data_IF_674313660882
#
_entry.id   IF_674313660882
#
_cell.length_a   1.000
_cell.length_b   1.000
_cell.length_c   1.000
_cell.angle_alpha   90.00
_cell.angle_beta   90.00
_cell.angle_gamma   90.00
#
_symmetry.space_group_name_H-M   'P 1'
#
loop_
_entity.id
_entity.type
_entity.pdbx_description
1 polymer ?
#
# COMPACT_ATOMS: atom_id res chain seq x y z
N UNK A 1 10.06 5.42 -39.96
CA UNK A 1 9.57 6.09 -38.95
C UNK A 1 11.20 7.24 -38.62
N UNK A 2 11.02 8.53 -38.33
CA UNK A 2 11.44 9.39 -37.86
C UNK A 2 12.08 8.78 -36.73
N UNK A 3 13.91 8.61 -36.85
CA UNK A 3 14.43 8.64 -35.50
C UNK A 3 14.39 9.95 -35.05
N UNK A 4 13.14 10.32 -34.21
CA UNK A 4 13.46 11.36 -33.05
C UNK A 4 15.11 10.84 -31.68
N UNK A 5 15.48 11.57 -32.65
CA UNK A 5 16.74 12.36 -31.39
C UNK A 5 16.26 13.58 -31.06
N UNK A 6 16.20 13.17 -29.79
CA UNK A 6 15.76 14.42 -29.04
C UNK A 6 14.82 14.56 -27.77
N UNK A 7 15.32 13.65 -26.89
CA UNK A 7 14.65 13.92 -25.61
C UNK A 7 15.76 13.33 -24.55
N UNK A 8 16.47 14.30 -24.23
CA UNK A 8 17.72 13.72 -23.36
C UNK A 8 17.60 13.48 -21.85
N UNK A 9 15.84 13.88 -21.93
CA UNK A 9 15.35 13.21 -20.38
C UNK A 9 14.86 11.56 -20.36
N UNK A 10 14.62 11.28 -19.06
CA UNK A 10 13.72 10.09 -19.14
C UNK A 10 12.52 9.89 -18.77
N UNK A 11 11.75 8.83 -18.78
CA UNK A 11 9.99 8.91 -18.87
C UNK A 11 10.05 9.64 -17.20
N UNK A 12 10.55 9.30 -16.55
CA UNK A 12 10.24 9.68 -15.23
C UNK A 12 10.27 11.60 -15.29
N UNK A 13 11.35 11.49 -15.40
CA UNK A 13 11.43 13.17 -15.80
C UNK A 13 10.44 14.19 -16.52
N UNK A 14 10.13 13.46 -18.01
CA UNK A 14 8.87 13.51 -18.87
C UNK A 14 7.78 14.13 -17.98
N UNK A 15 7.83 12.78 -17.15
CA UNK A 15 6.35 12.73 -16.37
C UNK A 15 6.01 13.67 -15.28
N UNK A 16 7.37 13.71 -14.50
CA UNK A 16 6.96 15.06 -13.38
C UNK A 16 6.94 16.26 -14.19
N UNK A 17 7.69 16.60 -15.18
CA UNK A 17 7.62 17.84 -15.68
C UNK A 17 6.30 18.33 -16.23
N UNK A 18 5.28 17.44 -16.88
CA UNK A 18 3.76 16.99 -17.13
C UNK A 18 3.02 17.10 -16.12
N UNK A 19 3.28 16.71 -14.90
CA UNK A 19 2.49 16.85 -13.66
C UNK A 19 2.80 18.46 -12.79
N UNK A 20 4.37 18.95 -12.94
CA UNK A 20 4.27 20.51 -12.93
C UNK A 20 3.69 21.59 -13.81
N UNK A 21 3.87 21.42 -15.01
CA UNK A 21 2.53 22.27 -15.72
C UNK A 21 1.24 21.99 -15.16
N UNK A 22 0.79 20.63 -15.18
CA UNK A 22 -0.55 20.46 -15.07
C UNK A 22 -1.10 21.25 -13.59
N UNK A 23 -0.14 21.13 -12.91
CA UNK A 23 -0.57 21.76 -11.39
C UNK A 23 -0.08 23.17 -11.14
N UNK A 24 0.59 23.48 -12.06
CA UNK A 24 1.05 24.94 -12.18
C UNK A 24 -0.54 25.83 -12.95
N UNK A 25 -1.28 25.60 -13.68
CA UNK A 25 -2.43 25.90 -13.86
C UNK A 25 -3.87 25.58 -13.06
N UNK A 26 -3.58 25.07 -11.87
CA UNK A 26 -4.14 25.11 -10.35
C UNK A 26 -3.77 25.97 -9.89
N UNK A 27 -4.84 26.49 -8.83
CA UNK A 27 -4.63 27.29 -7.87
C UNK A 27 -3.75 27.05 -6.98
N UNK A 28 -3.74 25.89 -6.64
CA UNK A 28 -2.24 25.07 -5.54
C UNK A 28 -1.21 25.54 -5.91
N UNK A 29 -0.69 25.64 -7.05
CA UNK A 29 0.79 26.09 -7.87
C UNK A 29 1.18 27.10 -6.71
N UNK A 30 0.47 28.22 -5.91
CA UNK A 30 1.17 29.24 -5.42
C UNK A 30 1.99 28.83 -3.60
N UNK A 31 0.60 27.70 -3.03
CA UNK A 31 1.20 27.33 -1.86
C UNK A 31 2.14 26.10 -1.95
N UNK A 32 2.21 25.26 -3.66
CA UNK A 32 3.15 23.71 -3.80
C UNK A 32 4.63 24.56 -3.77
N UNK A 33 4.52 25.52 -4.61
CA UNK A 33 5.73 26.67 -4.67
C UNK A 33 6.29 26.85 -3.52
N UNK A 34 5.42 27.66 -2.39
CA UNK A 34 6.21 28.04 -1.51
C UNK A 34 6.63 26.94 -0.21
N UNK A 35 5.58 25.41 -0.60
CA UNK A 35 6.46 24.88 0.49
C UNK A 35 7.73 24.00 -0.16
N UNK A 36 7.61 23.97 -1.61
CA UNK A 36 9.07 23.52 -1.95
C UNK A 36 10.42 24.73 -1.76
N UNK A 37 10.18 25.82 -1.84
CA UNK A 37 11.06 26.81 -1.60
C UNK A 37 11.63 27.02 -0.25
N UNK A 38 10.48 26.72 0.93
CA UNK A 38 10.59 26.53 2.34
C UNK A 38 11.45 25.18 2.56
N UNK A 39 10.71 24.22 2.00
CA UNK A 39 11.90 22.72 2.44
C UNK A 39 12.87 22.44 1.52
N UNK A 40 13.34 23.36 0.23
CA UNK A 40 14.68 22.85 -0.43
C UNK A 40 15.45 24.23 0.01
N UNK A 41 15.21 25.00 0.54
CA UNK A 41 15.97 26.48 1.12
C UNK A 41 15.86 27.36 -0.79
N UNK A 42 14.80 27.34 -1.44
CA UNK A 42 14.61 28.02 -3.35
C UNK A 42 13.73 28.99 -2.98
N UNK A 43 14.14 30.27 -4.39
CA UNK A 43 13.24 30.69 -4.26
C UNK A 43 11.81 30.10 -4.71
N UNK A 44 10.89 31.42 -4.38
CA UNK A 44 9.73 30.90 -5.15
C UNK A 44 9.23 31.11 -6.38
N UNK A 45 9.33 30.25 -7.04
CA UNK A 45 9.30 30.42 -8.61
C UNK A 45 7.66 30.16 -8.67
N UNK A 46 7.20 30.83 -10.29
CA UNK A 46 6.09 30.65 -11.00
C UNK A 46 6.42 30.41 -12.55
N UNK A 47 7.42 29.30 -12.02
CA UNK A 47 7.55 28.19 -13.42
C UNK A 47 7.62 27.49 -13.62
N UNK A 48 6.99 26.13 -13.93
CA UNK A 48 6.92 24.54 -14.07
C UNK A 48 8.60 23.88 -14.05
N UNK A 49 8.87 25.12 -15.68
CA UNK A 49 10.20 24.51 -15.67
C UNK A 49 11.61 24.42 -14.80
N UNK A 50 11.33 26.17 -14.52
CA UNK A 50 12.28 26.46 -13.38
C UNK A 50 12.37 25.41 -12.13
N UNK A 51 11.24 24.81 -11.82
CA UNK A 51 10.99 24.44 -10.66
C UNK A 51 11.76 22.76 -10.97
N UNK A 52 11.02 22.58 -12.32
CA UNK A 52 11.90 20.89 -12.68
C UNK A 52 13.26 21.23 -12.38
N UNK A 53 13.68 22.31 -13.22
CA UNK A 53 15.44 22.61 -13.00
C UNK A 53 16.32 22.28 -11.51
N UNK A 54 15.06 22.63 -10.83
CA UNK A 54 15.66 22.88 -9.35
C UNK A 54 15.69 21.28 -8.69
N UNK A 55 14.11 21.15 -8.64
CA UNK A 55 14.93 19.32 -8.75
C UNK A 55 15.64 18.53 -9.06
N UNK A 56 15.91 18.75 -10.24
CA UNK A 56 17.39 18.11 -10.91
C UNK A 56 19.08 19.02 -10.50
N UNK A 57 18.69 19.83 -9.74
CA UNK A 57 19.82 20.62 -9.06
C UNK A 57 20.23 20.35 -7.74
N UNK A 58 19.06 19.97 -6.94
CA UNK A 58 19.16 19.20 -5.48
C UNK A 58 19.98 17.87 -5.55
N UNK A 59 21.00 18.27 -4.46
CA UNK A 59 21.77 16.84 -4.34
C UNK A 59 21.03 15.70 -3.70
N UNK A 60 20.72 14.41 -4.85
CA UNK A 60 19.56 13.50 -4.90
C UNK A 60 19.51 12.77 -3.19
N UNK A 61 20.18 12.80 -2.05
CA UNK A 61 19.93 12.22 -1.04
C UNK A 61 19.37 13.64 -0.25
N UNK A 62 19.55 14.84 -0.72
CA UNK A 62 18.70 15.61 0.09
C UNK A 62 17.38 15.88 -0.13
N UNK A 63 17.53 15.07 -1.58
CA UNK A 63 16.11 15.34 -2.30
C UNK A 63 15.03 14.07 -2.12
N UNK A 64 15.99 12.89 -1.39
CA UNK A 64 14.62 11.78 -1.19
C UNK A 64 15.00 12.27 0.46
N UNK A 65 15.47 12.86 1.10
CA UNK A 65 14.60 12.99 2.51
C UNK A 65 13.64 14.20 2.65
N UNK A 66 14.28 15.29 1.84
CA UNK A 66 13.08 16.75 1.48
C UNK A 66 11.55 16.15 1.12
N UNK A 67 11.62 15.33 0.33
CA UNK A 67 9.99 14.82 -0.36
C UNK A 67 9.61 14.26 0.63
N UNK A 68 9.54 13.61 1.57
CA UNK A 68 9.07 13.16 3.09
C UNK A 68 8.33 14.76 3.89
N UNK A 69 8.99 15.09 4.23
CA UNK A 69 8.85 16.72 5.01
C UNK A 69 7.94 17.43 3.76
N UNK A 70 7.92 17.58 2.53
CA UNK A 70 7.40 18.55 1.65
C UNK A 70 5.62 17.59 1.15
N UNK A 71 6.26 16.22 1.26
CA UNK A 71 4.80 15.34 0.94
C UNK A 71 3.09 15.66 2.37
N UNK A 72 4.22 15.48 3.53
CA UNK A 72 3.53 15.83 4.79
C UNK A 72 2.78 17.33 4.64
N UNK A 73 3.66 18.15 4.55
CA UNK A 73 2.77 19.64 4.34
C UNK A 73 2.09 19.85 3.51
N UNK A 74 2.17 19.21 2.03
CA UNK A 74 1.37 19.41 0.92
C UNK A 74 -0.27 18.87 1.62
N UNK A 75 0.15 17.72 2.00
CA UNK A 75 -1.13 16.98 2.30
C UNK A 75 -2.28 17.73 3.03
N UNK A 76 -1.44 18.15 4.39
CA UNK A 76 -2.51 19.37 4.87
C UNK A 76 -3.07 20.38 4.20
N UNK A 77 -2.16 20.60 3.09
CA UNK A 77 -3.17 22.14 2.09
C UNK A 77 -3.95 21.30 2.03
N UNK A 78 -4.21 20.08 1.14
CA UNK A 78 -5.65 20.01 0.80
C UNK A 78 -6.08 18.49 1.44
N UNK A 79 -6.28 18.29 2.54
CA UNK A 79 -6.63 17.34 3.66
C UNK A 79 -8.50 17.51 3.52
N UNK A 80 -8.97 18.21 2.81
CA UNK A 80 -10.36 18.36 2.41
C UNK A 80 -11.19 17.96 1.09
N UNK A 81 -9.72 18.39 0.19
CA UNK A 81 -10.42 18.37 -1.34
C UNK A 81 -9.52 16.69 -1.68
N UNK A 82 -10.73 15.83 -2.41
CA UNK A 82 -10.07 14.24 -2.87
C UNK A 82 -9.10 14.79 -3.89
N UNK A 83 -10.00 15.71 -5.05
CA UNK A 83 -8.96 15.45 -6.38
C UNK A 83 -7.97 16.18 -6.26
N UNK A 84 -8.07 17.31 -5.34
CA UNK A 84 -6.82 17.75 -5.46
C UNK A 84 -5.67 17.21 -4.61
N UNK A 85 -5.84 15.92 -3.80
CA UNK A 85 -5.03 15.09 -3.16
C UNK A 85 -4.14 14.27 -3.94
N UNK A 86 -5.55 13.94 -5.00
CA UNK A 86 -4.77 12.68 -6.05
C UNK A 86 -3.80 13.90 -7.11
N UNK A 87 -3.72 15.16 -7.24
CA UNK A 87 -2.83 15.86 -8.09
C UNK A 87 -1.57 16.30 -7.39
N UNK A 88 -1.95 16.53 -5.95
CA UNK A 88 -0.45 16.98 -4.95
C UNK A 88 0.34 15.86 -5.16
N UNK A 89 -0.41 14.41 -4.48
CA UNK A 89 -0.08 12.98 -4.02
C UNK A 89 0.51 12.31 -5.42
N UNK A 90 0.37 11.93 -6.66
CA UNK A 90 1.02 12.19 -7.85
C UNK A 90 2.09 13.15 -8.32
N UNK A 91 2.27 14.43 -8.34
CA UNK A 91 3.34 15.03 -8.24
C UNK A 91 4.88 15.04 -7.25
N UNK A 92 3.86 14.47 -5.94
CA UNK A 92 4.66 14.47 -5.24
C UNK A 92 5.63 13.23 -5.18
N UNK A 93 4.92 12.14 -5.24
CA UNK A 93 5.50 10.71 -6.17
C UNK A 93 6.18 10.83 -7.40
N UNK A 94 5.79 12.02 -8.18
CA UNK A 94 6.83 11.85 -9.30
C UNK A 94 8.32 12.58 -9.01
N UNK A 95 8.43 13.46 -7.96
CA UNK A 95 9.52 14.35 -7.42
C UNK A 95 10.29 12.96 -6.92
N UNK A 96 9.53 12.06 -5.71
CA UNK A 96 10.00 11.39 -5.18
C UNK A 96 10.78 9.92 -6.42
N UNK A 97 10.44 9.67 -7.11
CA UNK A 97 10.92 8.92 -8.04
C UNK A 97 11.82 9.35 -9.07
N UNK A 98 12.09 10.66 -9.06
CA UNK A 98 13.07 11.74 -9.69
C UNK A 98 14.36 11.41 -8.85
N UNK A 99 14.01 11.53 -7.34
CA UNK A 99 14.92 11.41 -6.49
C UNK A 99 15.73 9.98 -6.48
N UNK A 100 14.65 8.84 -6.70
CA UNK A 100 15.01 7.58 -6.29
C UNK A 100 16.13 7.46 -8.24
N UNK A 101 15.40 7.93 -8.61
CA UNK A 101 16.33 7.85 -10.35
C UNK A 101 17.50 8.85 -10.40
N UNK A 102 18.14 9.63 -9.82
CA UNK A 102 19.39 10.35 -9.46
C UNK A 102 19.87 9.74 -8.59
N UNK A 103 19.63 9.22 -7.26
CA UNK A 103 20.42 8.35 -6.86
C UNK A 103 20.90 7.01 -6.88
N UNK A 104 19.98 5.99 -7.88
CA UNK A 104 20.62 5.00 -8.67
C UNK A 104 21.63 4.79 -9.22
N UNK A 105 21.27 6.36 -10.67
CA UNK A 105 22.57 6.57 -11.63
C UNK A 105 23.60 7.02 -10.44
N UNK A 106 23.58 7.30 -9.37
CA UNK A 106 24.97 7.98 -8.59
C UNK A 106 25.45 6.63 -8.04
N UNK A 107 24.81 5.86 -7.71
CA UNK A 107 24.98 5.22 -6.65
C UNK A 107 26.00 3.53 -7.85
N UNK A 108 25.36 3.79 -8.81
CA UNK A 108 25.49 2.38 -10.56
C UNK A 108 25.57 3.57 -11.80
N UNK A 109 26.46 3.92 -12.16
CA UNK A 109 26.25 4.80 -13.09
C UNK A 109 26.46 3.82 -14.67
N UNK A 110 26.42 2.99 -14.27
CA UNK A 110 26.47 1.89 -15.37
C UNK A 110 25.31 1.47 -16.13
N UNK A 111 23.97 1.84 -15.10
CA UNK A 111 22.74 1.63 -15.35
C UNK A 111 22.28 2.92 -16.54
N UNK A 112 23.02 3.85 -16.54
CA UNK A 112 22.52 4.83 -17.94
C UNK A 112 23.10 4.16 -19.08
N UNK A 113 23.68 3.02 -19.39
CA UNK A 113 23.76 2.86 -20.98
C UNK A 113 22.95 1.72 -21.36
N UNK A 114 21.61 1.67 -20.87
CA UNK A 114 20.60 1.30 -20.86
C UNK A 114 20.05 -0.26 -20.85
N UNK A 115 18.90 -0.50 -20.70
CA UNK A 115 18.47 -1.84 -19.65
C UNK A 115 19.09 -3.01 -20.96
N UNK A 116 19.79 -4.24 -20.74
CA UNK A 116 19.80 -5.56 -21.50
C UNK A 116 18.29 -5.87 -22.11
N UNK A 117 18.94 -6.12 -23.34
CA UNK A 117 17.78 -6.34 -23.87
C UNK A 117 17.16 -8.20 -23.79
N UNK A 118 17.91 -8.85 -23.38
CA UNK A 118 17.92 -9.73 -22.88
C UNK A 118 17.19 -10.15 -21.39
N UNK A 119 17.00 -8.92 -20.68
CA UNK A 119 16.34 -8.43 -19.53
C UNK A 119 17.46 -8.36 -18.56
N UNK A 120 17.14 -7.89 -17.35
CA UNK A 120 17.40 -7.13 -16.27
C UNK A 120 17.81 -7.99 -15.15
N UNK A 121 19.01 -8.23 -14.79
CA UNK A 121 19.01 -9.12 -13.22
C UNK A 121 19.07 -8.19 -12.09
N UNK A 122 18.24 -8.32 -11.21
CA UNK A 122 18.40 -6.82 -9.91
C UNK A 122 18.66 -7.53 -9.06
N UNK A 123 19.56 -7.22 -7.97
CA UNK A 123 19.24 -7.46 -6.65
C UNK A 123 18.74 -6.78 -5.70
N UNK A 124 17.67 -7.00 -5.83
CA UNK A 124 16.95 -6.69 -4.83
C UNK A 124 15.61 -8.16 -4.59
N UNK A 125 15.10 -8.27 -2.98
CA UNK A 125 13.93 -8.92 -2.81
C UNK A 125 12.86 -8.60 -2.70
N UNK A 126 12.43 -7.00 -2.77
CA UNK A 126 11.40 -6.62 -3.08
C UNK A 126 11.25 -6.47 -4.24
N UNK A 127 9.53 -6.64 -4.38
CA UNK A 127 9.46 -6.39 -6.19
C UNK A 127 8.99 -4.87 -6.03
N UNK A 128 8.77 -4.13 -5.56
CA UNK A 128 8.23 -2.30 -5.62
C UNK A 128 9.71 -1.74 -6.00
N UNK A 129 10.92 -2.45 -4.96
CA UNK A 129 12.23 -1.80 -5.25
C UNK A 129 13.13 -2.02 -6.44
N UNK A 130 12.88 -3.55 -6.52
CA UNK A 130 13.18 -3.95 -8.25
C UNK A 130 12.77 -3.50 -8.95
N UNK A 131 11.31 -3.37 -9.49
CA UNK A 131 10.28 -2.51 -10.13
C UNK A 131 11.00 -1.04 -10.83
N UNK A 132 11.18 -0.26 -9.58
CA UNK A 132 11.77 1.19 -9.30
C UNK A 132 13.24 1.08 -9.94
N UNK A 133 14.03 0.25 -9.68
CA UNK A 133 15.31 0.09 -10.27
C UNK A 133 15.13 -0.44 -11.75
N UNK A 134 14.52 -0.88 -12.22
CA UNK A 134 13.96 -1.47 -13.25
C UNK A 134 13.29 -0.48 -14.28
N UNK A 135 12.69 0.28 -13.71
CA UNK A 135 12.33 1.48 -14.66
C UNK A 135 13.13 2.51 -14.57
N UNK A 136 14.03 2.86 -14.15
CA UNK A 136 15.47 3.47 -14.38
C UNK A 136 16.27 3.06 -15.43
N UNK A 137 16.50 1.82 -15.30
CA UNK A 137 17.48 0.68 -15.73
C UNK A 137 16.97 1.02 -17.70
N UNK A 138 15.93 0.54 -17.90
CA UNK A 138 15.02 0.24 -19.15
C UNK A 138 14.46 2.05 -19.74
N UNK A 139 14.46 2.96 -18.50
CA UNK A 139 13.53 4.04 -19.49
C UNK A 139 12.40 4.52 -19.36
N UNK A 140 12.01 3.17 -19.24
CA UNK A 140 10.45 2.97 -19.46
C UNK A 140 9.35 3.31 -18.76
N UNK A 141 10.01 3.99 -17.49
CA UNK A 141 8.99 4.58 -16.45
C UNK A 141 8.20 3.88 -15.68
N UNK A 142 7.33 4.51 -14.79
CA UNK A 142 6.86 3.48 -13.42
C UNK A 142 5.99 4.21 -13.40
N UNK A 143 4.42 3.07 -13.50
CA UNK A 143 3.39 3.82 -12.39
C UNK A 143 2.93 3.64 -11.57
N UNK A 144 2.97 4.48 -10.06
CA UNK A 144 2.83 3.73 -8.74
C UNK A 144 1.22 4.07 -8.73
N UNK A 145 0.64 3.67 -7.74
CA UNK A 145 -0.63 4.12 -7.64
C UNK A 145 -1.18 3.24 -5.47
N UNK A 146 -1.72 4.00 -5.06
CA UNK A 146 -2.00 3.16 -3.56
C UNK A 146 -2.74 1.28 -4.02
N UNK A 147 -3.05 0.84 -3.48
CA UNK A 147 -3.33 -0.68 -3.77
C UNK A 147 -4.34 -0.80 -2.83
N UNK A 148 -5.84 -0.12 -3.07
CA UNK A 148 -6.75 -0.98 -2.66
C UNK A 148 -7.57 -1.07 -1.09
N UNK A 149 -6.59 -2.97 -1.27
CA UNK A 149 -7.26 -3.86 -0.42
C UNK A 149 -5.64 -3.67 0.61
N UNK A 150 -4.34 -3.80 -0.01
CA UNK A 150 -3.65 -3.56 1.02
C UNK A 150 -2.59 -2.34 0.87
N UNK A 151 -3.59 -1.07 0.45
CA UNK A 151 -3.11 0.08 0.58
C UNK A 151 -1.46 0.24 0.47
N UNK A 152 -0.73 -0.30 0.48
CA UNK A 152 0.99 -0.39 -0.11
C UNK A 152 0.70 0.24 -1.71
N UNK A 153 1.98 1.35 -1.78
CA UNK A 153 2.22 1.25 -3.07
C UNK A 153 2.52 -0.08 -3.71
N UNK A 154 1.52 0.20 -4.93
CA UNK A 154 1.72 -1.02 -5.97
C UNK A 154 1.99 -0.53 -7.41
N UNK A 155 2.82 -1.45 -8.37
CA UNK A 155 3.58 -1.06 -9.71
C UNK A 155 2.22 -1.60 -10.79
N UNK A 156 1.73 -0.40 -11.17
CA UNK A 156 0.10 -0.78 -11.87
C UNK A 156 0.50 -0.81 -13.26
N UNK A 157 1.61 -0.89 -13.96
CA UNK A 157 2.33 -1.07 -15.07
C UNK A 157 2.90 -2.48 -15.18
N UNK A 158 3.31 -3.37 -13.81
CA UNK A 158 3.97 -4.76 -14.31
C UNK A 158 3.00 -5.78 -14.78
N UNK A 159 3.59 -6.87 -15.47
CA UNK A 159 2.79 -7.63 -16.34
C UNK A 159 2.80 -8.83 -14.86
N UNK A 160 1.77 -9.45 -14.92
CA UNK A 160 1.70 -11.04 -13.46
C UNK A 160 2.72 -11.63 -13.75
N UNK A 161 3.53 -12.11 -12.57
CA UNK A 161 4.93 -12.51 -12.23
C UNK A 161 4.50 -13.72 -12.10
N UNK A 162 3.10 -14.44 -11.98
CA UNK A 162 2.74 -15.69 -11.65
C UNK A 162 2.23 -16.19 -12.45
N UNK A 163 2.43 -17.37 -13.17
CA UNK A 163 1.51 -18.43 -13.72
C UNK A 163 0.20 -19.31 -12.72
N UNK A 164 -0.91 -18.51 -12.67
CA UNK A 164 -1.97 -19.20 -12.09
C UNK A 164 -2.17 -20.86 -12.08
N UNK A 165 -1.51 -21.93 -11.24
CA UNK A 165 -1.42 -23.34 -11.19
C UNK A 165 -1.73 -23.92 -12.11
N UNK A 166 -3.14 -23.57 -12.63
CA UNK A 166 -4.09 -24.69 -13.26
C UNK A 166 -4.52 -24.21 -14.71
N UNK A 167 -4.17 -22.94 -14.85
CA UNK A 167 -5.23 -22.08 -15.55
C UNK A 167 -4.69 -21.12 -17.04
N UNK A 168 -5.01 -21.47 -18.35
CA UNK A 168 -4.81 -20.63 -19.17
C UNK A 168 -5.36 -21.22 -20.47
N UNK A 169 -4.89 -22.46 -20.36
CA UNK A 169 -5.25 -23.48 -21.81
C UNK A 169 -4.57 -23.07 -23.21
N UNK A 170 -3.64 -21.67 -22.68
CA UNK A 170 -2.35 -21.85 -24.10
C UNK A 170 -1.23 -22.54 -23.81
N UNK A 171 -0.99 -23.67 -25.12
CA UNK A 171 0.10 -24.70 -24.88
C UNK A 171 1.43 -23.93 -25.16
N UNK A 172 1.57 -22.68 -25.83
CA UNK A 172 3.01 -22.08 -26.32
C UNK A 172 3.10 -21.04 -25.38
N UNK A 173 4.29 -21.19 -24.94
CA UNK A 173 5.16 -19.49 -24.01
C UNK A 173 4.62 -18.38 -24.80
N UNK A 174 5.06 -18.40 -25.60
CA UNK A 174 5.19 -17.18 -26.45
C UNK A 174 3.53 -16.46 -26.75
N UNK A 175 2.74 -17.69 -26.94
CA UNK A 175 1.34 -17.06 -26.33
C UNK A 175 1.04 -16.93 -25.53
N UNK A 176 1.35 -17.35 -24.73
CA UNK A 176 1.22 -16.88 -22.89
C UNK A 176 1.64 -15.27 -22.79
N UNK A 177 2.58 -15.58 -23.22
CA UNK A 177 3.28 -13.91 -22.81
C UNK A 177 2.42 -13.03 -23.75
N UNK A 178 2.18 -13.22 -24.74
CA UNK A 178 1.37 -11.91 -25.52
C UNK A 178 0.24 -11.74 -25.51
N UNK A 179 -0.65 -12.99 -24.84
CA UNK A 179 -2.49 -12.91 -24.34
C UNK A 179 -2.23 -12.10 -23.00
N UNK A 180 -1.33 -12.08 -22.00
CA UNK A 180 -0.80 -11.24 -21.16
C UNK A 180 -0.55 -9.80 -21.65
N UNK A 181 0.27 -9.86 -22.88
CA UNK A 181 0.32 -8.22 -22.83
C UNK A 181 -1.10 -7.35 -23.54
N UNK A 182 -1.80 -8.30 -23.99
CA UNK A 182 -2.76 -8.03 -24.29
C UNK A 182 -4.16 -7.57 -23.47
N UNK A 183 -3.91 -8.71 -22.61
CA UNK A 183 -5.42 -8.86 -21.37
C UNK A 183 -4.60 -7.39 -20.65
N UNK A 184 -3.29 -7.13 -20.27
CA UNK A 184 -3.09 -5.52 -19.64
C UNK A 184 -4.00 -4.29 -20.93
N UNK A 185 -3.24 -4.49 -22.11
CA UNK A 185 -3.59 -3.75 -22.60
C UNK A 185 -5.06 -3.05 -22.44
N UNK A 186 -5.91 -4.04 -22.62
CA UNK A 186 -7.46 -4.17 -22.72
C UNK A 186 -7.85 -3.93 -21.02
N UNK A 187 -7.24 -4.37 -20.05
CA UNK A 187 -7.56 -3.65 -19.04
C UNK A 187 -7.30 -1.83 -18.60
N UNK A 188 -6.00 -1.68 -19.38
CA UNK A 188 -6.26 -0.37 -19.17
C UNK A 188 -6.60 0.63 -20.05
N UNK A 189 -7.03 0.24 -21.37
CA UNK A 189 -8.24 0.88 -22.37
C UNK A 189 -9.29 0.90 -21.44
N UNK A 190 -10.10 -0.15 -20.50
CA UNK A 190 -10.96 0.26 -19.64
C UNK A 190 -10.96 0.94 -18.60
N UNK A 191 -9.85 1.40 -18.30
CA UNK A 191 -9.85 1.93 -16.69
C UNK A 191 -10.12 0.89 -15.72
N UNK A 192 -9.27 -0.49 -15.66
CA UNK A 192 -9.80 -2.04 -15.18
C UNK A 192 -8.57 -2.54 -14.22
N UNK A 193 -7.72 -1.89 -14.31
CA UNK A 193 -6.02 -2.01 -13.71
C UNK A 193 -5.99 -2.62 -12.26
N UNK A 194 -6.90 -2.24 -11.87
CA UNK A 194 -7.29 -2.11 -10.14
C UNK A 194 -7.57 -3.71 -10.02
N UNK A 195 -9.03 -4.22 -11.15
CA UNK A 195 -9.44 -5.55 -10.70
C UNK A 195 -8.59 -6.38 -11.44
N UNK A 196 -7.88 -6.05 -12.61
CA UNK A 196 -6.68 -6.80 -13.17
C UNK A 196 -5.48 -6.94 -12.50
N UNK A 197 -5.10 -6.20 -11.38
CA UNK A 197 -4.10 -6.56 -10.35
C UNK A 197 -4.62 -7.28 -9.31
N UNK A 198 -5.65 -6.85 -8.39
CA UNK A 198 -6.00 -7.47 -7.20
C UNK A 198 -5.89 -8.33 -6.61
N UNK A 199 -6.47 -9.46 -5.75
CA UNK A 199 -6.69 -10.44 -5.20
C UNK A 199 -7.94 -10.97 -4.02
N UNK A 200 -8.47 -11.89 -4.41
CA UNK A 200 -9.31 -12.23 -3.12
C UNK A 200 -10.22 -13.25 -3.79
N UNK A 201 -10.76 -12.70 -5.46
CA UNK A 201 -12.02 -13.31 -6.00
C UNK A 201 -11.51 -12.97 -7.35
N UNK A 202 -10.14 -13.60 -8.20
CA UNK A 202 -9.27 -13.30 -9.49
C UNK A 202 -10.50 -14.02 -10.35
N UNK A 203 -11.38 -12.79 -10.60
CA UNK A 203 -12.33 -12.64 -12.22
C UNK A 203 -11.77 -12.14 -12.74
N UNK A 204 -10.79 -10.62 -12.85
CA UNK A 204 -10.40 -9.91 -13.64
C UNK A 204 -9.44 -10.13 -14.80
N UNK A 205 -8.06 -10.51 -14.21
CA UNK A 205 -7.11 -11.01 -14.93
C UNK A 205 -7.33 -12.43 -15.99
N UNK A 206 -8.21 -13.08 -15.65
CA UNK A 206 -8.77 -14.18 -16.06
C UNK A 206 -10.00 -14.06 -17.03
N UNK A 207 -10.37 -13.32 -16.86
CA UNK A 207 -11.62 -12.90 -17.66
C UNK A 207 -11.26 -12.09 -18.62
N UNK A 208 -10.31 -11.49 -18.65
CA UNK A 208 -9.52 -10.76 -19.27
C UNK A 208 -8.24 -11.67 -20.86
N UNK A 209 -8.09 -12.82 -19.77
CA UNK A 209 -7.12 -13.91 -20.66
C UNK A 209 -8.32 -14.71 -21.60
N UNK A 210 -9.22 -15.16 -20.53
CA UNK A 210 -10.72 -15.63 -21.41
C UNK A 210 -11.19 -15.25 -22.97
N UNK A 211 -10.98 -13.68 -22.47
CA UNK A 211 -11.86 -12.97 -23.68
C UNK A 211 -10.43 -13.02 -24.85
N UNK A 212 -9.42 -12.66 -24.46
CA UNK A 212 -7.74 -12.68 -25.35
C UNK A 212 -8.77 -13.95 -26.40
N UNK A 213 -8.29 -15.31 -25.54
CA UNK A 213 -8.55 -16.29 -26.34
C UNK A 213 -10.03 -16.39 -26.86
N UNK A 214 -10.77 -15.90 -26.66
CA UNK A 214 -12.10 -16.42 -27.74
C UNK A 214 -11.65 -15.19 -28.69
N UNK A 215 -11.18 -14.02 -28.83
CA UNK A 215 -10.87 -13.34 -29.86
C UNK A 215 -9.42 -13.43 -30.53
N UNK A 216 -8.56 -14.50 -30.06
CA UNK A 216 -6.99 -14.60 -30.54
C UNK A 216 -6.43 -13.50 -30.12
N UNK A 217 -4.83 -13.54 -29.86
CA UNK A 217 -3.87 -12.68 -30.01
C UNK A 217 -3.95 -11.94 -31.31
N UNK A 218 -4.57 -10.63 -31.04
CA UNK A 218 -4.12 -9.49 -32.29
C UNK A 218 -2.80 -9.63 -32.69
N UNK A 219 -2.67 -8.89 -34.48
CA UNK A 219 -1.69 -8.72 -35.12
C UNK A 219 -0.67 -7.73 -34.47
N UNK A 220 0.80 -7.89 -34.44
CA UNK A 220 1.79 -7.42 -33.93
C UNK A 220 1.54 -5.72 -33.88
N UNK A 221 1.33 -4.99 -34.63
CA UNK A 221 0.83 -4.10 -35.56
C UNK A 221 -0.27 -3.48 -34.44
N UNK A 222 -1.28 -4.30 -34.06
CA UNK A 222 -2.36 -3.43 -33.32
C UNK A 222 -1.65 -3.57 -31.79
N UNK A 223 -0.78 -4.52 -31.16
CA UNK A 223 -0.63 -5.17 -30.36
C UNK A 223 0.26 -3.71 -29.75
N UNK A 224 1.50 -3.55 -30.78
CA UNK A 224 1.88 -1.50 -30.89
C UNK A 224 1.27 -0.76 -30.26
N UNK A 225 -0.01 -0.91 -30.95
CA UNK A 225 -0.65 0.66 -31.04
C UNK A 225 -1.82 0.69 -29.87
N UNK A 226 -1.86 -0.56 -29.29
CA UNK A 226 -2.13 -1.04 -27.90
C UNK A 226 -1.38 -0.50 -26.77
N UNK A 227 -0.16 -0.56 -26.93
CA UNK A 227 0.99 -0.60 -26.01
C UNK A 227 1.38 0.98 -25.97
N UNK A 228 1.54 1.46 -27.10
CA UNK A 228 1.45 3.48 -27.23
C UNK A 228 0.73 3.69 -26.44
N UNK A 229 -0.37 3.36 -26.51
CA UNK A 229 -1.68 3.93 -25.71
C UNK A 229 -1.45 3.62 -24.52
N UNK A 230 -1.42 2.63 -23.89
CA UNK A 230 -1.19 2.07 -22.28
C UNK A 230 -0.13 3.04 -22.27
N UNK A 231 0.67 3.11 -22.28
CA UNK A 231 2.16 3.88 -22.65
C UNK A 231 1.53 5.75 -22.36
N UNK A 232 1.35 6.24 -23.03
CA UNK A 232 0.42 7.23 -22.89
C UNK A 232 0.16 7.93 -21.82
N UNK A 233 -1.14 6.57 -21.73
CA UNK A 233 -2.34 7.43 -20.57
C UNK A 233 -1.94 6.72 -19.43
N UNK A 234 -0.88 5.68 -19.11
CA UNK A 234 -0.18 5.54 -17.60
C UNK A 234 0.78 5.94 -17.21
N UNK A 235 1.44 6.70 -18.79
CA UNK A 235 2.69 7.27 -18.17
C UNK A 235 3.98 6.54 -18.67
N UNK A 236 3.95 5.14 -17.98
CA UNK A 236 4.70 3.98 -17.91
C UNK A 236 4.41 2.87 -19.10
N UNK A 237 5.63 2.47 -19.79
CA UNK A 237 5.15 1.18 -20.52
C UNK A 237 5.38 -0.33 -19.61
N UNK A 238 4.51 -0.97 -19.92
CA UNK A 238 4.41 -1.90 -19.85
C UNK A 238 5.71 -3.22 -19.68
N UNK A 239 5.91 -3.86 -18.16
CA UNK A 239 7.29 -4.82 -18.05
C UNK A 239 6.70 -5.70 -17.14
N UNK A 240 7.64 -6.69 -17.54
CA UNK A 240 7.11 -8.30 -16.79
C UNK A 240 8.15 -8.29 -15.71
N UNK A 241 7.89 -7.84 -14.80
CA UNK A 241 8.58 -8.40 -13.58
C UNK A 241 7.93 -9.68 -12.55
N UNK A 242 9.32 -10.42 -12.85
CA UNK A 242 8.90 -11.94 -12.44
C UNK A 242 9.88 -12.52 -11.06
N UNK A 243 9.57 -12.68 -10.03
CA UNK A 243 10.75 -13.60 -9.45
C UNK A 243 11.20 -14.75 -10.11
N UNK A 244 12.84 -14.38 -10.22
CA UNK A 244 13.52 -15.63 -10.95
C UNK A 244 13.35 -17.45 -10.33
N UNK A 245 13.30 -17.30 -9.23
CA UNK A 245 12.72 -18.63 -8.32
C UNK A 245 11.35 -19.38 -9.09
N UNK A 246 10.28 -18.44 -9.55
CA UNK A 246 9.24 -18.90 -10.26
C UNK A 246 8.93 -19.20 -11.74
N UNK A 247 8.25 -20.23 -11.99
CA UNK A 247 8.06 -20.78 -13.29
C UNK A 247 7.35 -19.54 -14.11
N UNK A 248 7.95 -19.19 -15.04
CA UNK A 248 7.57 -18.33 -16.37
C UNK A 248 7.67 -18.49 -17.55
N UNK A 249 7.03 -18.38 -18.41
CA UNK A 249 8.00 -17.95 -19.91
C UNK A 249 9.37 -17.25 -20.69
N UNK A 250 8.76 -15.94 -19.43
CA UNK A 250 10.07 -14.88 -20.22
C UNK A 250 11.40 -15.34 -19.14
N UNK A 251 11.44 -16.90 -18.65
CA UNK A 251 13.08 -17.70 -18.31
C UNK A 251 13.26 -17.60 -19.49
N UNK A 252 12.76 -17.50 -20.78
CA UNK A 252 13.68 -17.89 -22.32
C UNK A 252 14.44 -16.24 -22.48
N UNK A 253 15.36 -15.97 -22.86
CA UNK A 253 15.98 -15.19 -23.11
C UNK A 253 16.19 -14.51 -25.01
N UNK A 254 15.50 -15.56 -25.63
CA UNK A 254 15.54 -15.32 -26.61
C UNK A 254 13.51 -14.28 -26.82
N UNK A 255 13.15 -14.76 -25.78
CA UNK A 255 11.12 -14.22 -25.79
C UNK A 255 11.62 -13.17 -25.50
N UNK A 256 12.30 -12.69 -23.95
CA UNK A 256 12.31 -11.76 -23.55
C UNK A 256 12.84 -10.72 -24.77
N UNK A 257 14.12 -11.28 -25.85
CA UNK A 257 14.34 -10.13 -26.44
C UNK A 257 13.55 -9.69 -27.51
N UNK A 258 13.20 -10.75 -28.14
CA UNK A 258 11.95 -10.55 -28.82
C UNK A 258 10.72 -9.14 -28.56
N UNK A 259 10.26 -9.87 -27.04
CA UNK A 259 9.30 -8.20 -26.78
C UNK A 259 9.87 -7.02 -26.52
N UNK A 260 11.19 -6.97 -25.91
CA UNK A 260 11.86 -6.25 -25.90
C UNK A 260 12.37 -5.69 -27.14
N UNK A 261 12.60 -5.94 -28.56
CA UNK A 261 12.86 -5.44 -29.55
C UNK A 261 11.50 -4.64 -30.65
N UNK A 262 10.80 -5.55 -30.43
CA UNK A 262 9.71 -5.79 -31.23
C UNK A 262 8.19 -5.53 -30.52
N UNK A 263 7.82 -5.33 -29.59
CA UNK A 263 7.49 -4.94 -28.53
C UNK A 263 7.54 -3.78 -27.48
N UNK A 264 8.92 -3.63 -27.19
CA UNK A 264 9.40 -2.74 -26.47
C UNK A 264 8.78 -3.24 -25.12
N UNK A 265 8.48 -4.51 -24.44
CA UNK A 265 8.19 -4.87 -23.19
C UNK A 265 9.38 -5.45 -22.86
N UNK A 266 9.91 -4.42 -22.02
CA UNK A 266 11.31 -5.64 -20.81
C UNK A 266 10.40 -6.50 -19.87
N UNK A 267 11.45 -6.95 -19.54
CA UNK A 267 11.77 -7.86 -18.41
C UNK A 267 12.75 -7.55 -17.32
N UNK A 268 12.46 -7.50 -15.97
CA UNK A 268 13.69 -8.02 -14.59
C UNK A 268 12.74 -8.79 -14.18
N UNK A 269 14.26 -9.48 -14.06
CA UNK A 269 14.00 -10.28 -12.73
C UNK A 269 14.95 -10.19 -11.58
N UNK A 270 14.46 -10.38 -10.27
CA UNK A 270 14.39 -10.54 -8.85
C UNK A 270 14.31 -11.99 -8.08
N UNK A 271 14.91 -11.24 -6.66
CA UNK A 271 14.98 -12.36 -5.88
C UNK A 271 16.08 -13.03 -5.79
N UNK A 272 16.76 -13.88 -4.66
CA UNK A 272 17.70 -14.28 -4.07
C UNK A 272 18.62 -14.94 -5.32
N UNK A 273 17.74 -15.84 -6.15
CA UNK A 273 17.60 -16.22 -7.14
C UNK A 273 18.59 -15.79 -8.34
N UNK A 274 18.16 -14.20 -8.68
CA UNK A 274 18.41 -13.32 -9.63
C UNK A 274 19.94 -12.75 -9.35
N UNK A 275 19.95 -12.94 -8.02
CA UNK A 275 21.35 -12.37 -7.33
C UNK A 275 22.70 -13.40 -7.48
N UNK A 276 22.09 -14.48 -7.17
CA UNK A 276 23.05 -15.94 -7.71
C UNK A 276 23.50 -15.96 -9.17
N UNK A 277 22.60 -15.35 -9.99
CA UNK A 277 22.94 -14.96 -11.48
C UNK A 277 23.73 -13.98 -12.16
N UNK A 278 24.07 -13.54 -11.35
CA UNK A 278 25.10 -12.25 -11.28
C UNK A 278 26.74 -13.06 -11.12
N UNK A 279 27.78 -12.12 -12.05
CA UNK A 279 28.67 -12.09 -12.26
C UNK A 279 29.31 -11.69 -10.61
N UNK A 280 30.23 -12.70 -9.94
CA UNK A 280 30.84 -11.25 -8.81
C UNK A 280 31.14 -10.02 -8.90
N UNK A 281 31.65 -9.58 -9.87
CA UNK A 281 32.38 -8.16 -10.02
C UNK A 281 30.53 -7.67 -10.15
N UNK A 282 29.57 -7.98 -10.84
CA UNK A 282 27.93 -7.23 -10.49
C UNK A 282 27.58 -7.27 -9.59
N UNK A 283 27.62 -8.77 -8.72
CA UNK A 283 27.14 -8.63 -7.03
C UNK A 283 27.55 -7.78 -6.76
N UNK A 284 29.04 -7.64 -5.99
CA UNK A 284 29.74 -6.82 -5.67
C UNK A 284 30.00 -5.58 -6.26
N UNK A 285 29.45 -4.73 -7.08
CA UNK A 285 28.24 -3.35 -7.57
C UNK A 285 27.26 -3.33 -6.57
N UNK A 286 26.24 -4.39 -6.99
CA UNK A 286 24.87 -4.46 -6.05
C UNK A 286 24.92 -4.00 -4.64
N UNK A 287 25.79 -5.29 -4.09
CA UNK A 287 25.65 -4.96 -2.55
C UNK A 287 26.48 -3.64 -2.01
N UNK A 288 27.55 -3.09 -2.98
CA UNK A 288 27.61 -2.06 -2.64
C UNK A 288 27.31 -0.45 -2.80
N UNK A 289 26.25 -0.44 -3.39
CA UNK A 289 24.87 0.52 -3.91
C UNK A 289 24.31 0.50 -2.79
N UNK A 290 23.44 -0.54 -2.17
CA UNK A 290 22.29 -0.79 -1.46
C UNK A 290 21.38 0.24 -1.99
N UNK A 291 20.80 -0.34 -3.42
CA UNK A 291 19.49 0.59 -3.72
C UNK A 291 18.10 0.05 -3.04
N UNK A 292 17.91 -1.30 -2.61
CA UNK A 292 16.77 -1.34 -2.19
C UNK A 292 16.14 -0.83 -0.87
N UNK A 293 17.09 -0.73 -0.03
CA UNK A 293 16.82 0.19 1.27
C UNK A 293 16.75 1.34 1.06
N UNK A 294 17.36 2.01 0.32
CA UNK A 294 17.67 3.43 -0.49
C UNK A 294 16.00 3.75 -1.03
N UNK A 295 15.78 2.82 -1.75
CA UNK A 295 14.39 2.92 -2.89
C UNK A 295 13.51 2.73 -1.40
N UNK A 296 13.29 1.64 -1.16
CA UNK A 296 12.14 1.32 0.18
C UNK A 296 11.69 2.58 1.12
N UNK A 297 12.87 3.01 1.84
CA UNK A 297 12.80 3.72 2.99
C UNK A 297 12.79 5.49 2.55
N UNK A 298 12.84 5.89 0.60
CA UNK A 298 11.99 7.09 0.31
C UNK A 298 10.44 6.22 -0.21
N UNK A 299 10.28 5.33 -0.90
CA UNK A 299 8.93 5.04 -1.23
C UNK A 299 7.38 4.81 -0.40
N UNK A 300 7.98 3.92 0.30
CA UNK A 300 7.05 3.08 1.47
C UNK A 300 6.87 4.87 2.18
N UNK A 301 7.81 5.07 2.98
CA UNK A 301 7.02 6.15 3.77
C UNK A 301 6.55 7.49 3.34
N UNK A 302 7.17 7.16 1.96
CA UNK A 302 6.02 9.06 1.15
C UNK A 302 4.84 8.54 0.62
N UNK A 303 4.55 7.60 0.88
CA UNK A 303 2.96 6.86 0.58
C UNK A 303 2.14 6.47 1.74
N UNK A 304 2.86 6.70 2.57
CA UNK A 304 2.28 6.39 4.32
C UNK A 304 2.07 8.10 4.70
N UNK A 305 3.21 9.14 4.27
CA UNK A 305 2.70 10.62 4.83
C UNK A 305 1.30 11.08 3.50
N UNK A 306 1.46 10.20 2.19
CA UNK A 306 0.01 10.79 1.25
C UNK A 306 -0.94 10.43 1.21
N UNK A 307 -1.18 8.63 1.92
CA UNK A 307 -2.61 8.12 2.21
C UNK A 307 -2.33 7.36 3.75
N UNK A 308 -2.59 8.33 4.87
CA UNK A 308 -2.33 7.72 5.95
C UNK A 308 -3.42 6.85 6.69
N UNK A 309 -4.60 7.14 5.85
CA UNK A 309 -6.38 6.45 5.83
C UNK A 309 -6.59 5.57 4.99
N UNK A 310 -5.75 5.40 4.20
CA UNK A 310 -5.54 4.18 3.31
C UNK A 310 -4.47 2.84 4.35
N UNK A 311 -3.52 3.46 4.55
CA UNK A 311 -2.71 2.70 5.34
C UNK A 311 -3.34 2.18 6.36
N UNK A 312 -4.27 3.06 7.51
CA UNK A 312 -5.05 2.34 8.57
C UNK A 312 -5.88 1.21 8.19
N UNK A 313 -6.52 1.61 6.93
CA UNK A 313 -6.96 0.46 6.74
C UNK A 313 -6.54 -1.06 6.32
N UNK A 314 -5.02 -0.83 6.51
CA UNK A 314 -4.16 -2.11 5.45
C UNK A 314 -3.96 -2.88 6.73
N UNK A 315 -3.61 -2.71 8.39
CA UNK A 315 -3.71 -3.61 8.87
C UNK A 315 -5.23 -4.72 9.08
N UNK A 316 -4.86 -5.59 8.74
CA UNK A 316 -6.00 -6.30 8.65
C UNK A 316 -6.28 -6.89 10.26
N UNK A 317 -7.65 -7.03 10.35
CA UNK A 317 -8.16 -6.48 11.78
C UNK A 317 -7.34 -7.91 12.31
N UNK A 318 -6.93 -8.80 12.01
CA UNK A 318 -6.28 -9.71 12.67
C UNK A 318 -5.05 -9.76 12.60
N UNK A 319 -4.26 -8.42 12.12
CA UNK A 319 -2.40 -8.44 12.53
C UNK A 319 -2.26 -7.07 13.46
N UNK A 320 -3.48 -6.88 13.96
CA UNK A 320 -3.40 -5.63 14.47
C UNK A 320 -3.17 -6.09 15.90
N UNK A 321 -2.61 -5.34 17.06
CA UNK A 321 -2.38 -5.37 18.48
C UNK A 321 -2.93 -4.18 19.06
N UNK A 322 -4.00 -4.47 20.12
CA UNK A 322 -4.38 -3.27 20.39
C UNK A 322 -4.26 -2.76 22.25
N UNK A 323 -3.98 -1.76 22.99
CA UNK A 323 -3.84 -1.70 24.02
C UNK A 323 -5.18 -2.19 24.62
N UNK A 324 -6.22 -1.72 24.25
CA UNK A 324 -7.42 -1.71 25.05
C UNK A 324 -8.12 -1.89 24.28
N UNK A 325 -9.64 -3.19 24.35
CA UNK A 325 -10.54 -3.48 23.34
C UNK A 325 -11.79 -3.16 24.29
N UNK A 326 -13.04 -2.64 23.66
CA UNK A 326 -14.42 -2.08 24.19
C UNK A 326 -15.07 -3.91 23.60
N UNK A 327 -15.46 -4.58 24.47
CA UNK A 327 -16.89 -5.31 24.09
C UNK A 327 -18.29 -4.96 24.83
N UNK A 328 -19.05 -4.76 23.86
CA UNK A 328 -19.96 -3.88 24.42
C UNK A 328 -21.54 -4.14 23.83
N UNK A 329 -22.72 -3.96 24.11
CA UNK A 329 -24.16 -4.69 23.73
C UNK A 329 -24.31 -3.08 22.80
N UNK A 330 -24.81 -2.73 21.35
CA UNK A 330 -24.91 -1.80 20.70
C UNK A 330 -26.08 -0.93 20.91
N UNK A 331 -26.81 -1.42 22.12
CA UNK A 331 -27.59 -0.02 22.91
C UNK A 331 -26.75 0.77 23.69
N UNK A 332 -25.76 0.50 24.59
CA UNK A 332 -25.42 1.40 24.94
C UNK A 332 -23.83 1.86 24.13
N UNK A 333 -24.16 2.40 22.77
CA UNK A 333 -23.12 2.64 22.22
C UNK A 333 -22.86 4.32 22.23
N UNK A 334 -23.44 4.56 22.50
CA UNK A 334 -23.30 6.47 22.98
C UNK A 334 -22.78 6.69 24.05
N UNK A 335 -22.62 5.99 25.00
CA UNK A 335 -21.54 6.57 25.90
C UNK A 335 -20.25 5.93 25.93
N UNK A 336 -20.20 4.22 25.33
CA UNK A 336 -19.12 3.61 25.36
C UNK A 336 -18.40 4.46 23.63
N UNK A 337 -19.11 4.72 22.89
CA UNK A 337 -18.57 6.16 22.14
C UNK A 337 -17.80 7.17 23.15
N UNK A 338 -18.20 7.71 23.81
CA UNK A 338 -17.73 8.88 24.46
C UNK A 338 -16.97 8.63 25.44
N UNK A 339 -16.72 7.29 25.92
CA UNK A 339 -15.48 6.73 26.76
C UNK A 339 -14.03 6.56 25.46
N UNK A 340 -14.83 5.73 24.49
CA UNK A 340 -13.36 5.69 23.53
C UNK A 340 -12.88 7.12 22.92
N UNK A 341 -13.90 8.45 22.70
CA UNK A 341 -13.50 9.71 22.38
C UNK A 341 -12.48 10.33 23.04
N UNK A 342 -12.62 10.36 24.47
CA UNK A 342 -11.84 10.58 25.87
C UNK A 342 -10.39 9.70 25.57
N UNK A 343 -10.64 7.94 25.82
CA UNK A 343 -9.71 7.21 25.54
C UNK A 343 -8.68 7.34 24.70
N UNK A 344 -8.95 7.82 23.53
CA UNK A 344 -7.54 8.42 22.10
C UNK A 344 -7.17 9.41 22.62
N UNK A 345 -7.88 10.27 23.52
CA UNK A 345 -6.75 11.62 23.60
C UNK A 345 -5.26 11.37 24.66
N UNK A 346 -5.59 10.07 25.10
CA UNK A 346 -4.00 9.24 25.77
C UNK A 346 -3.66 8.22 25.15
N UNK A 347 -4.52 7.37 24.18
CA UNK A 347 -4.12 6.42 23.36
C UNK A 347 -4.45 6.96 22.19
N UNK A 348 -3.21 6.23 21.33
CA UNK A 348 -3.08 6.47 19.95
C UNK A 348 -4.47 6.31 19.44
N UNK A 349 -5.16 6.73 18.25
CA UNK A 349 -6.74 6.03 17.80
C UNK A 349 -6.52 4.51 17.43
N UNK A 350 -5.17 4.15 16.93
CA UNK A 350 -4.49 2.75 16.90
C UNK A 350 -4.41 1.87 17.59
N UNK A 351 -4.30 2.32 18.87
CA UNK A 351 -4.75 1.37 19.91
C UNK A 351 -5.16 0.70 20.74
N UNK A 352 -6.59 1.52 20.34
CA UNK A 352 -7.97 1.19 20.85
C UNK A 352 -8.38 0.47 20.09
N UNK A 353 -9.37 -0.60 20.37
CA UNK A 353 -10.26 -1.46 19.35
C UNK A 353 -11.61 -1.02 20.00
N UNK A 354 -12.77 -0.35 19.31
CA UNK A 354 -14.31 0.13 18.88
C UNK A 354 -14.37 -0.22 17.87
N UNK A 355 -15.42 -1.18 17.63
CA UNK A 355 -15.95 -1.67 16.62
C UNK A 355 -16.16 -0.75 15.26
N UNK A 356 -16.89 0.18 15.86
CA UNK A 356 -17.60 1.34 14.49
C UNK A 356 -16.13 1.88 13.63
N UNK A 357 -14.60 2.01 14.59
CA UNK A 357 -13.78 2.93 13.72
C UNK A 357 -13.47 1.59 12.77
N UNK A 358 -13.49 0.26 12.89
CA UNK A 358 -13.10 -0.87 12.19
C UNK A 358 -14.25 -1.28 11.48
N UNK A 359 -15.39 -0.68 11.36
CA UNK A 359 -16.37 -1.19 10.38
C UNK A 359 -16.20 -1.28 9.35
N UNK A 360 -15.29 -1.00 8.22
CA UNK A 360 -14.96 -1.20 6.71
C UNK A 360 -14.33 -3.08 7.25
N UNK A 361 -13.47 -3.20 8.33
CA UNK A 361 -12.99 -4.82 8.36
C UNK A 361 -14.61 -5.54 9.12
N UNK A 362 -15.12 -5.05 9.43
CA UNK A 362 -16.17 -6.01 10.23
C UNK A 362 -17.41 -6.18 9.50
N UNK A 363 -17.25 -5.29 8.16
CA UNK A 363 -18.76 -5.48 7.32
C UNK A 363 -18.43 -6.46 6.38
N UNK A 364 -18.42 -7.78 6.85
CA UNK A 364 -18.38 -9.13 6.20
C UNK A 364 -19.31 -10.30 6.64
N UNK A 365 -19.36 -11.13 6.17
CA UNK A 365 -19.96 -12.70 6.48
C UNK A 365 -19.09 -12.85 7.53
N UNK A 366 -19.03 -13.57 8.50
CA UNK A 366 -18.29 -14.20 10.18
C UNK A 366 -17.59 -13.18 10.61
N UNK A 367 -18.22 -12.38 10.87
CA UNK A 367 -17.15 -10.86 11.28
C UNK A 367 -16.93 -11.24 12.48
N UNK A 368 -17.77 -12.19 13.64
CA UNK A 368 -17.59 -12.73 14.88
C UNK A 368 -16.00 -12.99 14.80
N UNK A 369 -15.66 -14.19 14.14
CA UNK A 369 -14.37 -14.22 13.71
C UNK A 369 -13.21 -13.65 14.33
N UNK A 370 -13.16 -12.32 13.02
CA UNK A 370 -11.89 -11.07 13.59
C UNK A 370 -12.08 -10.63 14.93
N UNK A 371 -13.44 -10.41 15.08
CA UNK A 371 -13.77 -9.81 16.60
C UNK A 371 -12.90 -10.54 18.21
N UNK A 372 -13.17 -12.10 18.04
CA UNK A 372 -12.54 -12.96 18.80
C UNK A 372 -11.63 -13.08 19.27
N UNK A 373 -10.78 -13.07 18.40
CA UNK A 373 -9.44 -13.05 17.86
C UNK A 373 -8.65 -11.38 18.68
N UNK A 374 -9.87 -10.46 18.28
CA UNK A 374 -9.03 -9.04 19.00
C UNK A 374 -9.45 -8.98 20.62
N UNK A 375 -10.63 -9.32 20.85
CA UNK A 375 -10.91 -9.61 21.99
C UNK A 375 -9.77 -10.90 23.16
N UNK A 376 -9.69 -12.02 22.26
CA UNK A 376 -8.89 -13.05 22.93
C UNK A 376 -7.26 -12.62 22.86
N UNK A 377 -6.97 -12.50 21.70
CA UNK A 377 -5.39 -12.30 21.26
C UNK A 377 -4.68 -11.21 20.74
N UNK A 378 -5.50 -10.38 20.45
CA UNK A 378 -4.72 -9.01 19.79
C UNK A 378 -5.21 -7.73 20.99
N UNK A 379 -5.80 -7.71 22.04
CA UNK A 379 -5.92 -6.66 23.24
C UNK A 379 -5.09 -7.02 24.33
N UNK A 380 -3.78 -5.88 25.15
CA UNK A 380 -3.55 -6.22 26.13
C UNK A 380 -4.60 -6.22 27.41
N UNK A 381 -5.57 -5.26 27.42
CA UNK A 381 -6.70 -5.31 28.33
C UNK A 381 -8.18 -5.30 27.47
N UNK A 382 -8.90 -6.10 27.65
CA UNK A 382 -10.25 -6.03 27.33
C UNK A 382 -11.17 -5.83 28.72
N UNK A 383 -12.00 -4.86 28.26
CA UNK A 383 -12.98 -4.20 28.74
C UNK A 383 -14.09 -4.72 28.22
N UNK A 384 -14.83 -4.93 29.21
CA UNK A 384 -16.56 -5.66 29.15
C UNK A 384 -17.77 -5.02 29.61
N UNK A 385 -18.31 -4.35 29.02
CA UNK A 385 -19.83 -3.67 29.41
C UNK A 385 -20.79 -4.56 29.52
N UNK A 386 -21.23 -5.31 31.14
CA UNK A 386 -21.98 -6.49 31.07
C UNK A 386 -23.66 -5.33 31.18
N UNK A 387 -24.61 -6.21 30.52
CA UNK A 387 -25.72 -6.04 31.02
C UNK A 387 -27.18 -7.00 30.58
N UNK A 388 -28.14 -6.60 30.62
CA UNK A 388 -29.52 -8.00 30.10
C UNK A 388 -29.34 -8.75 28.82
N UNK A 389 -29.17 -7.38 28.08
CA UNK A 389 -28.72 -7.68 26.70
C UNK A 389 -27.35 -8.45 26.34
N UNK A 390 -26.04 -8.05 27.10
CA UNK A 390 -25.09 -8.87 26.79
C UNK A 390 -25.27 -10.46 26.82
N UNK A 391 -26.18 -10.70 27.86
CA UNK A 391 -26.24 -12.13 27.78
C UNK A 391 -27.00 -12.79 26.55
N UNK A 392 -28.44 -11.88 26.58
CA UNK A 392 -29.10 -12.56 25.65
C UNK A 392 -29.16 -12.64 24.03
N UNK A 393 -28.05 -11.75 23.67
CA UNK A 393 -27.95 -12.04 22.09
C UNK A 393 -26.31 -12.74 22.39
N UNK A 394 -27.57 -13.56 20.68
CA UNK A 394 -26.44 -14.63 20.07
C UNK A 394 -24.95 -13.82 19.77
N UNK A 395 -24.85 -12.51 19.07
CA UNK A 395 -23.83 -12.21 18.82
C UNK A 395 -22.90 -11.82 20.18
N UNK A 396 -23.21 -11.47 21.23
CA UNK A 396 -22.46 -11.25 22.70
C UNK A 396 -22.42 -12.63 23.28
N UNK A 397 -23.37 -13.67 22.74
CA UNK A 397 -23.03 -14.99 23.75
C UNK A 397 -21.75 -15.64 22.68
N UNK A 398 -21.19 -14.97 21.95
CA UNK A 398 -20.30 -15.90 20.87
C UNK A 398 -18.83 -14.99 21.85
N UNK A 399 -19.07 -13.85 21.61
CA UNK A 399 -17.69 -12.95 22.09
C UNK A 399 -17.53 -13.30 23.89
N UNK A 400 -18.79 -13.38 24.61
CA UNK A 400 -19.00 -13.89 26.01
C UNK A 400 -17.97 -15.49 25.99
N UNK A 401 -18.11 -16.56 25.46
CA UNK A 401 -17.34 -17.48 25.22
C UNK A 401 -15.86 -16.87 25.32
N UNK A 402 -14.97 -16.20 24.58
CA UNK A 402 -14.19 -16.11 24.62
C UNK A 402 -13.66 -15.15 26.13
N UNK A 403 -14.42 -14.37 26.70
CA UNK A 403 -13.85 -13.91 27.64
C UNK A 403 -14.07 -15.02 28.63
N UNK A 404 -15.06 -15.72 28.53
CA UNK A 404 -15.14 -16.80 29.84
C UNK A 404 -14.16 -18.16 29.19
N UNK A 405 -13.73 -18.40 28.14
CA UNK A 405 -12.27 -18.78 27.86
C UNK A 405 -10.92 -18.42 28.50
N UNK A 406 -10.74 -17.22 28.72
CA UNK A 406 -10.11 -15.88 29.04
C UNK A 406 -9.99 -16.57 31.05
N UNK A 407 -11.29 -16.68 31.33
CA UNK A 407 -10.84 -16.30 32.10
C UNK A 407 -10.85 -17.94 32.90
N UNK A 408 -11.53 -19.44 32.19
CA UNK A 408 -10.96 -20.53 32.18
C UNK A 408 -9.56 -20.81 32.50
N UNK A 409 -8.63 -19.96 31.05
CA UNK A 409 -7.22 -20.15 31.23
C UNK A 409 -6.47 -18.76 32.51
N UNK A 410 -6.99 -18.92 33.61
CA UNK A 410 -6.59 -17.67 34.38
C UNK A 410 -5.78 -16.16 34.30
N UNK A 411 -6.26 -15.75 32.44
CA UNK A 411 -5.98 -14.84 31.87
C UNK A 411 -6.91 -13.61 32.66
N UNK A 412 -7.67 -13.62 33.76
CA UNK A 412 -8.43 -12.47 34.52
C UNK A 412 -8.01 -11.44 34.76
N UNK A 413 -6.22 -11.26 34.92
CA UNK A 413 -5.67 -10.13 34.75
C UNK A 413 -5.56 -9.34 33.88
N UNK A 414 -6.30 -9.48 32.80
CA UNK A 414 -6.33 -8.73 31.30
C UNK A 414 -7.77 -8.31 31.11
N UNK A 415 -8.65 -8.62 32.02
CA UNK A 415 -10.17 -8.19 32.10
C UNK A 415 -10.52 -7.38 33.02
N UNK A 416 -11.45 -6.26 32.29
CA UNK A 416 -11.99 -5.32 33.39
C UNK A 416 -13.59 -4.94 33.39
N UNK A 417 -14.26 -5.53 33.91
CA UNK A 417 -16.23 -5.33 34.02
C UNK A 417 -16.41 -3.86 34.32
N UNK A 418 -17.27 -3.92 33.71
CA UNK A 418 -17.98 -2.18 33.58
C UNK A 418 -19.71 -3.22 33.71
N UNK A 419 -20.51 -2.75 34.46
CA UNK A 419 -22.24 -2.98 34.42
C UNK A 419 -23.09 -1.85 34.21
N UNK A 420 -24.28 -2.49 33.22
CA UNK A 420 -25.27 -1.20 33.02
C UNK A 420 -26.51 -1.54 34.18
N UNK A 421 -26.25 -2.64 34.39
CA UNK A 421 -27.69 -3.47 35.65
C UNK A 421 -27.08 -4.52 35.87
N UNK A 422 -28.23 -5.62 37.06
CA UNK A 422 -27.67 -6.02 38.36
C UNK A 422 -28.07 -7.64 37.12
N UNK A 423 -28.44 -7.35 35.71
CA UNK A 423 -28.54 -9.04 35.34
C UNK A 423 -27.14 -9.78 35.24
N UNK A 424 -27.91 -11.22 35.87
CA UNK A 424 -27.29 -12.38 35.90
C UNK A 424 -26.39 -12.74 34.57
N UNK A 425 -24.94 -12.70 34.52
CA UNK A 425 -24.62 -13.69 33.50
C UNK A 425 -23.52 -14.44 33.48
N UNK A 426 -24.06 -15.44 32.83
CA UNK A 426 -23.08 -16.72 33.50
C UNK A 426 -21.79 -17.38 33.19
N UNK A 427 -20.91 -17.55 34.45
CA UNK A 427 -19.71 -17.91 34.48
C UNK A 427 -18.95 -16.58 35.27
N UNK A 428 -19.66 -15.39 35.44
CA UNK A 428 -19.57 -14.89 36.68
C UNK A 428 -19.95 -14.93 38.16
N UNK A 429 -19.33 -15.12 38.94
CA UNK A 429 -19.98 -15.14 40.45
C UNK A 429 -20.40 -13.89 40.74
N UNK A 430 -21.35 -14.12 41.60
CA UNK A 430 -21.99 -12.93 42.65
C UNK A 430 -20.73 -12.19 43.47
N UNK A 431 -19.61 -12.85 43.76
CA UNK A 431 -18.39 -11.88 44.36
C UNK A 431 -17.81 -11.26 43.48
N UNK A 432 -17.57 -11.45 42.00
CA UNK A 432 -17.03 -10.89 40.88
C UNK A 432 -17.31 -9.11 41.00
N UNK A 433 -16.45 -8.45 40.52
CA UNK A 433 -16.34 -7.00 41.49
C UNK A 433 -16.98 -6.56 39.70
N UNK A 434 -18.01 -5.45 39.33
CA UNK A 434 -18.01 -4.90 38.07
C UNK A 434 -17.93 -3.04 38.80
N UNK A 435 -17.36 -2.52 37.69
CA UNK A 435 -17.93 -0.91 38.44
C UNK A 435 -19.15 -0.58 37.25
N UNK A 436 -20.09 0.07 38.32
CA UNK A 436 -21.28 0.80 38.15
C UNK A 436 -21.53 2.03 37.25
N UNK A 437 -21.96 1.52 36.20
CA UNK A 437 -21.93 2.57 34.92
C UNK A 437 -24.04 2.69 34.90
N UNK A 438 -24.40 2.60 35.39
CA UNK A 438 -25.99 2.19 35.78
C UNK A 438 -26.33 3.77 35.89
N UNK A 439 -28.06 3.83 36.90
CA UNK A 439 -28.94 5.09 36.68
C UNK A 439 -27.91 6.59 37.27
N UNK A 440 -27.11 6.59 37.90
CA UNK A 440 -26.13 7.55 38.45
C UNK A 440 -24.59 7.16 37.44
N UNK A 441 -24.99 7.18 36.34
CA UNK A 441 -23.94 7.58 35.12
C UNK A 441 -22.69 8.06 35.24
N UNK A 442 -21.47 6.53 36.00
CA UNK A 442 -19.92 7.51 35.68
C UNK A 442 -19.52 8.20 35.26
N UNK A 443 -19.43 9.50 35.05
CA UNK A 443 -18.97 10.08 33.86
C UNK A 443 -18.04 9.05 32.59
N UNK A 444 -18.06 9.60 31.04
CA UNK A 444 -17.02 8.90 30.57
C UNK A 444 -15.91 9.23 30.64
N UNK A 445 -15.12 10.48 30.94
CA UNK A 445 -14.32 10.88 31.10
C UNK A 445 -13.17 10.17 32.20
N UNK A 446 -13.99 10.26 33.60
CA UNK A 446 -13.84 9.56 34.71
C UNK A 446 -13.40 7.81 34.22
N UNK A 447 -14.67 7.22 33.68
CA UNK A 447 -14.59 5.38 33.38
C UNK A 447 -13.73 5.12 32.03
N UNK A 448 -13.22 6.36 31.28
CA UNK A 448 -11.68 6.29 30.26
C UNK A 448 -10.49 6.61 31.50
N UNK A 449 -10.58 7.34 32.45
CA UNK A 449 -9.44 7.76 33.56
C UNK A 449 -9.29 6.19 34.45
N UNK A 450 -10.24 5.26 34.92
CA UNK A 450 -9.90 3.88 35.50
C UNK A 450 -9.51 3.02 34.12
N UNK A 451 -9.60 2.93 32.85
CA UNK A 451 -9.39 2.51 32.51
C UNK A 451 -7.97 2.03 31.85
N UNK A 452 -7.71 3.59 31.85
CA UNK A 452 -6.01 4.19 31.28
C UNK A 452 -5.12 3.59 32.81
N UNK A 453 -5.70 3.79 34.50
CA UNK A 453 -5.25 3.08 34.93
C UNK A 453 -5.33 1.91 35.06
N UNK A 454 -6.04 1.14 35.00
CA UNK A 454 -5.75 -0.24 34.77
C UNK A 454 -4.83 -0.88 34.11
N UNK A 455 -4.88 0.05 32.74
CA UNK A 455 -4.37 -0.56 31.58
C UNK A 455 -2.49 -0.59 32.01
N UNK A 456 -2.07 0.60 32.38
CA UNK A 456 -0.18 0.74 33.23
C UNK A 456 -0.68 -0.27 34.05
N UNK A 457 -1.39 -0.87 35.14
CA UNK A 457 -1.04 -1.92 35.47
C UNK A 457 -1.25 -3.34 35.12
N UNK A 458 -1.49 -3.51 34.01
CA UNK A 458 -1.59 -4.95 33.27
C UNK A 458 -0.34 -4.97 32.16
N UNK A 459 0.06 -6.54 32.38
CA UNK A 459 1.41 -6.71 31.74
C UNK A 459 0.99 -6.71 30.20
N UNK A 460 1.33 -6.05 29.04
CA UNK A 460 1.47 -6.71 27.76
C UNK A 460 1.08 -7.76 27.06
N UNK A 461 0.43 -8.11 25.90
CA UNK A 461 0.77 -9.37 25.45
C UNK A 461 1.41 -9.56 24.58
N UNK A 462 2.15 -10.76 24.70
CA UNK A 462 3.45 -10.78 23.95
C UNK A 462 2.35 -11.72 22.91
#
# INVERSE_FOLDING_TARGET
MKTTAGSSRSRLQEKLLERLRTLRDDVLWQDFARTWAATFGTAVVDDAEVLFGDCLSQPPRELLEGVLWFAQELRELVAHDIGKRSLIGETAIAIGLLACERHILNQCPQLADGAPVAGMLIDADDRLAAAVIAAVWSRMGIRLVVDKQTAAPRVDNLLPHDVEPLEYLWSDDRDRALAEVQAMVDAARLRELDSYHGNERARGRRVRLEQVRSRGIPAQEALQIGLRRVEEHLGARPIFGIQHADPHPMHDANLRREFAVELGVHTFLFDAAAKESLSESEAGAWQKARLQPDVLNCIGPLFEALYPEEVKSMKALQDMHFRVALSFPGEHRPYVKAISDELKKGLGPEELFYDDDFKAHLARPSAHLPLMKVYGDQSDLLVVFLCAEYQQKQWCGLEWRVVYEQIMQRQEARIMLFRFDDARIDGLLSVDIAIDCGADRLPPAEAAGLILKRLHATPPKR
#
